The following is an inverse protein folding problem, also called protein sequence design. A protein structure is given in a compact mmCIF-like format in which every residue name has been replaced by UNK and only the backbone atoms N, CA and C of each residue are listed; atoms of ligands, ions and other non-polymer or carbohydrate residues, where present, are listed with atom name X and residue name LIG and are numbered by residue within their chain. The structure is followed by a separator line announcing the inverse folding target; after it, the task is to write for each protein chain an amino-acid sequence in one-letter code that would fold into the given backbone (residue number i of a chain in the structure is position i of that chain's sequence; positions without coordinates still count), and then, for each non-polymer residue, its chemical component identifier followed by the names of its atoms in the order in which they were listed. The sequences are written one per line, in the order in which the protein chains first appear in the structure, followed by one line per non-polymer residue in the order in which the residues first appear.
data_IF_504700664815
#
_entry.id   IF_504700664815
#
_cell.length_a   1.000
_cell.length_b   1.000
_cell.length_c   1.000
_cell.angle_alpha   90.00
_cell.angle_beta   90.00
_cell.angle_gamma   90.00
#
_symmetry.space_group_name_H-M   'P 1'
#
loop_
_entity.id
_entity.type
_entity.pdbx_description
1 polymer ?
#
# COMPACT_ATOMS: atom_id res chain seq x y z
N UNK A 1 -22.26 2.96 15.61
CA UNK A 1 -21.45 3.44 14.78
C UNK A 1 -20.00 4.28 15.19
N UNK A 2 -19.05 3.67 15.58
CA UNK A 2 -17.72 4.35 16.21
C UNK A 2 -17.94 5.83 15.35
N UNK A 3 -17.17 6.49 16.33
CA UNK A 3 -16.11 7.67 15.45
C UNK A 3 -15.48 7.78 14.24
N UNK A 4 -15.05 8.11 13.29
CA UNK A 4 -14.18 8.19 12.11
C UNK A 4 -12.72 8.19 12.67
N UNK A 5 -12.27 7.55 12.81
CA UNK A 5 -10.42 7.68 13.35
C UNK A 5 -9.67 8.41 12.16
N UNK A 6 -8.87 9.30 12.58
CA UNK A 6 -8.04 9.81 11.68
C UNK A 6 -6.63 8.88 10.92
N UNK A 7 -6.16 8.41 11.79
CA UNK A 7 -5.13 7.00 12.23
C UNK A 7 -5.69 6.05 12.78
N UNK A 8 -4.88 4.65 11.48
CA UNK A 8 -5.19 3.11 13.20
C UNK A 8 -4.35 3.18 13.49
N UNK A 9 -2.90 3.15 12.53
CA UNK A 9 -1.47 2.95 12.56
C UNK A 9 -0.76 4.02 11.83
N UNK A 10 0.21 4.71 12.68
CA UNK A 10 0.90 5.38 11.52
C UNK A 10 2.82 5.33 12.25
N UNK A 11 3.12 5.34 11.24
CA UNK A 11 4.81 5.47 11.33
C UNK A 11 5.55 6.89 11.37
N UNK A 12 5.57 7.44 11.69
CA UNK A 12 5.90 9.02 11.46
C UNK A 12 6.94 9.80 12.55
N UNK A 13 8.30 10.05 11.80
CA UNK A 13 9.42 10.80 12.12
C UNK A 13 9.86 9.56 13.15
N UNK A 14 9.95 8.32 12.08
CA UNK A 14 10.69 7.10 12.77
C UNK A 14 11.71 6.17 11.56
N UNK A 15 12.29 5.47 11.94
CA UNK A 15 13.15 4.61 10.67
C UNK A 15 12.85 2.97 11.26
N UNK A 16 13.38 2.01 10.33
CA UNK A 16 13.22 0.72 10.30
C UNK A 16 12.21 0.04 11.16
N UNK A 17 11.14 0.37 11.13
CA UNK A 17 9.92 -0.31 11.85
C UNK A 17 8.96 -1.21 11.49
N UNK A 18 8.50 -2.51 12.05
CA UNK A 18 7.94 -3.42 11.10
C UNK A 18 6.72 -3.32 11.77
N UNK A 19 5.79 -3.06 11.17
CA UNK A 19 4.23 -3.47 11.92
C UNK A 19 3.73 -4.92 10.91
N UNK A 20 3.20 -5.77 12.08
CA UNK A 20 3.49 -7.12 11.44
C UNK A 20 2.14 -7.73 11.49
N UNK A 21 1.30 -8.67 10.92
CA UNK A 21 0.06 -8.86 11.46
C UNK A 21 -0.79 -8.17 11.80
N UNK A 22 -1.08 -6.84 11.40
CA UNK A 22 -2.03 -5.85 11.80
C UNK A 22 -3.46 -6.01 10.88
N UNK A 23 -4.40 -6.27 11.69
CA UNK A 23 -5.76 -5.66 11.04
C UNK A 23 -6.43 -4.88 11.18
N UNK A 24 -7.00 -3.97 10.44
CA UNK A 24 -7.69 -3.06 10.52
C UNK A 24 -9.19 -3.20 9.96
N UNK A 25 -9.91 -2.83 11.03
CA UNK A 25 -11.41 -3.23 10.86
C UNK A 25 -12.47 -2.11 11.30
N UNK A 26 -11.75 -1.13 12.02
CA UNK A 26 -12.04 -0.03 11.91
C UNK A 26 -12.84 0.88 10.80
N UNK A 27 -13.47 1.72 11.15
CA UNK A 27 -13.94 3.50 9.72
C UNK A 27 -11.96 4.28 10.18
N UNK A 28 -11.37 4.33 9.26
CA UNK A 28 -10.41 5.25 9.54
C UNK A 28 -10.33 6.49 7.75
N UNK A 29 -9.59 7.42 7.90
CA UNK A 29 -8.92 8.04 7.18
C UNK A 29 -7.72 7.48 6.49
N UNK A 30 -6.29 6.95 7.27
CA UNK A 30 -5.45 6.67 7.18
C UNK A 30 -5.32 5.37 8.05
N UNK A 31 -5.54 4.11 7.45
CA UNK A 31 -5.32 2.73 7.84
C UNK A 31 -3.83 2.49 7.80
N UNK A 32 -3.22 2.62 7.03
CA UNK A 32 -2.20 1.43 7.20
C UNK A 32 -0.99 2.82 6.73
N UNK A 33 -0.33 3.53 7.24
CA UNK A 33 0.33 4.80 7.22
C UNK A 33 1.91 5.00 7.38
N UNK A 34 2.65 5.37 6.18
CA UNK A 34 3.87 5.75 6.28
C UNK A 34 3.57 7.55 6.26
N UNK A 35 4.20 7.81 7.57
CA UNK A 35 3.64 9.57 7.92
C UNK A 35 4.82 10.32 7.38
N UNK A 36 4.89 11.46 7.38
CA UNK A 36 6.31 12.48 7.41
C UNK A 36 7.25 11.51 8.19
N UNK A 37 8.26 11.71 7.59
CA UNK A 37 9.66 11.24 8.46
C UNK A 37 9.95 9.86 8.55
N UNK A 38 9.20 9.01 7.60
CA UNK A 38 9.42 7.32 7.86
C UNK A 38 10.41 6.52 6.92
N UNK A 39 10.64 6.11 7.18
CA UNK A 39 12.33 5.68 6.39
C UNK A 39 12.64 3.92 6.80
N UNK A 40 12.64 3.60 5.32
CA UNK A 40 13.02 1.87 5.52
C UNK A 40 12.19 1.09 6.11
N UNK A 41 10.79 1.67 6.29
CA UNK A 41 9.80 1.10 7.66
C UNK A 41 8.98 -0.53 6.34
N UNK A 42 8.42 -0.97 7.53
CA UNK A 42 7.62 -2.62 6.64
C UNK A 42 6.50 -2.41 7.33
N UNK A 43 5.18 -2.45 6.57
CA UNK A 43 3.91 -3.01 6.53
C UNK A 43 4.13 -4.55 6.21
N UNK A 44 3.60 -6.06 6.98
CA UNK A 44 4.04 -7.08 6.39
C UNK A 44 2.45 -8.29 6.80
N UNK A 45 1.96 -8.62 6.09
CA UNK A 45 1.03 -9.78 5.98
C UNK A 45 -0.19 -9.16 7.07
N UNK A 46 -0.24 -7.66 6.48
CA UNK A 46 -1.78 -7.36 7.33
C UNK A 46 -2.84 -6.95 6.76
N UNK A 47 -4.08 -6.91 7.01
CA UNK A 47 -5.07 -6.59 6.47
C UNK A 47 -5.95 -5.62 6.93
N UNK A 48 -6.39 -5.27 5.85
CA UNK A 48 -7.21 -3.63 5.79
C UNK A 48 -8.98 -3.96 5.36
N UNK A 49 -9.78 -4.30 5.79
CA UNK A 49 -11.38 -4.37 5.91
C UNK A 49 -11.97 -3.59 5.89
N UNK A 50 -12.04 -2.34 6.46
CA UNK A 50 -13.13 -1.42 6.50
C UNK A 50 -12.71 0.30 6.02
N UNK A 51 -12.87 0.42 4.31
CA UNK A 51 -12.43 1.88 3.92
C UNK A 51 -11.08 1.74 4.01
N UNK A 52 -10.01 0.58 3.02
CA UNK A 52 -8.62 0.66 3.05
C UNK A 52 -8.37 2.30 2.51
N UNK A 53 -7.04 2.62 3.08
CA UNK A 53 -5.66 3.41 2.73
C UNK A 53 -4.78 3.05 3.02
N UNK A 54 -3.61 2.55 1.85
CA UNK A 54 -2.01 2.41 1.66
C UNK A 54 -1.89 3.54 1.71
N UNK A 55 -1.60 4.77 2.82
CA UNK A 55 -1.39 6.31 2.80
C UNK A 55 0.50 6.14 2.66
N UNK A 56 0.59 7.16 2.22
CA UNK A 56 2.05 7.70 2.19
C UNK A 56 2.07 9.13 2.20
N UNK A 57 1.92 9.69 3.08
CA UNK A 57 2.08 10.97 3.56
C UNK A 57 3.78 11.88 3.03
N UNK A 58 3.04 12.70 2.65
CA UNK A 58 4.52 13.98 2.48
C UNK A 58 5.35 13.91 3.30
N UNK A 59 6.21 14.23 2.78
CA UNK A 59 7.71 14.70 4.23
C UNK A 59 8.56 14.08 4.25
N UNK A 60 9.25 13.52 3.39
CA UNK A 60 10.71 12.99 3.35
C UNK A 60 10.30 11.26 3.94
N UNK A 61 9.28 10.89 3.21
CA UNK A 61 8.78 9.81 3.71
C UNK A 61 10.15 8.91 2.43
N UNK A 62 10.60 7.82 2.29
CA UNK A 62 11.40 7.02 1.86
C UNK A 62 11.57 5.75 1.91
N UNK A 63 11.45 4.90 0.78
CA UNK A 63 11.80 3.42 1.06
C UNK A 63 11.15 2.46 1.63
N UNK A 64 9.98 2.92 1.96
CA UNK A 64 8.70 2.01 2.61
C UNK A 64 8.22 1.06 1.94
N UNK A 65 7.96 0.00 2.65
CA UNK A 65 7.63 -1.21 1.87
C UNK A 65 5.94 -1.97 2.84
N UNK A 66 5.19 -1.87 1.90
CA UNK A 66 3.42 -2.43 2.09
C UNK A 66 4.14 -3.78 1.31
N UNK A 67 4.03 -4.62 2.22
CA UNK A 67 4.13 -5.83 1.59
C UNK A 67 3.13 -7.15 2.17
N UNK A 68 2.82 -8.15 1.16
CA UNK A 68 1.65 -9.01 1.40
C UNK A 68 0.16 -8.67 2.02
N UNK A 69 -0.05 -7.71 2.09
CA UNK A 69 -1.31 -6.73 2.19
C UNK A 69 -2.47 -7.16 1.78
N UNK A 70 -3.59 -7.83 2.49
CA UNK A 70 -4.91 -7.83 1.94
C UNK A 70 -5.90 -6.62 2.23
N UNK A 71 -6.76 -6.60 1.14
CA UNK A 71 -7.71 -5.00 0.93
C UNK A 71 -9.01 -5.43 0.91
N UNK A 72 -9.84 -5.30 1.31
CA UNK A 72 -11.88 -5.37 1.20
C UNK A 72 -12.47 -3.81 0.79
N UNK A 73 -12.43 -4.00 -0.47
CA UNK A 73 -12.75 -2.87 -0.98
C UNK A 73 -14.23 -2.57 -1.37
N UNK A 74 -15.42 -2.25 -0.53
CA UNK A 74 -16.96 -1.80 -0.70
C UNK A 74 -17.28 -0.90 -1.77
N UNK A 75 -16.76 0.10 -1.75
CA UNK A 75 -17.01 1.48 -2.30
C UNK A 75 -16.39 1.28 -3.73
N UNK A 76 -17.56 1.57 -5.28
CA UNK A 76 -17.13 1.51 -6.23
C UNK A 76 -16.57 2.65 -6.83
N UNK A 77 -15.34 2.52 -7.82
CA UNK A 77 -14.91 3.80 -8.30
C UNK A 77 -13.87 4.72 -6.90
N UNK A 78 -13.27 4.13 -5.87
CA UNK A 78 -12.84 4.17 -4.91
C UNK A 78 -11.07 3.77 -5.14
N UNK A 79 -10.19 4.65 -4.72
CA UNK A 79 -8.74 4.01 -5.02
C UNK A 79 -7.99 3.72 -3.70
N UNK A 80 -7.87 2.92 -3.00
CA UNK A 80 -6.60 2.59 -1.40
C UNK A 80 -5.36 3.26 -2.04
N UNK A 81 -4.71 3.90 -2.89
CA UNK A 81 -3.49 4.73 -3.20
C UNK A 81 -4.25 6.02 -2.45
N UNK A 82 -3.12 6.30 -1.17
CA UNK A 82 -3.98 7.27 -0.57
C UNK A 82 -2.75 8.42 -0.51
N UNK A 83 -2.91 9.61 -0.66
CA UNK A 83 -2.01 11.01 -0.43
C UNK A 83 -2.14 11.67 1.01
N UNK A 84 -1.34 11.46 1.80
CA UNK A 84 -1.65 12.50 3.21
C UNK A 84 -0.75 13.27 3.04
N UNK A 85 -0.98 14.13 3.80
CA UNK A 85 -0.07 15.38 4.26
C UNK A 85 -0.50 16.48 3.00
N UNK A 86 -0.16 17.57 3.86
CA UNK A 86 0.02 19.14 3.08
C UNK A 86 0.80 19.31 2.10
N UNK A 87 0.47 19.78 1.33
CA UNK A 87 1.16 20.51 -0.11
C UNK A 87 2.63 21.11 -0.12
N UNK A 88 2.43 21.80 0.90
CA UNK A 88 4.32 21.91 1.02
C UNK A 88 5.56 20.16 1.54
N UNK A 89 4.95 19.48 1.96
CA UNK A 89 5.33 18.62 2.30
C UNK A 89 5.85 17.75 0.55
N UNK A 90 5.57 18.11 -0.27
CA UNK A 90 5.43 16.69 -1.57
C UNK A 90 7.29 16.82 -1.82
N UNK A 91 7.19 15.98 -2.52
CA UNK A 91 6.28 15.08 -3.32
C UNK A 91 5.57 14.10 -1.85
N UNK A 92 4.72 13.36 -2.48
CA UNK A 92 3.70 12.19 -1.54
C UNK A 92 5.00 11.39 -1.26
N UNK A 93 5.55 10.65 -1.17
CA UNK A 93 7.34 10.36 -0.98
C UNK A 93 8.06 10.43 -2.01
N UNK A 94 9.80 9.80 -1.66
CA UNK A 94 10.90 9.73 -2.35
C UNK A 94 11.01 8.59 -3.62
N UNK A 95 12.10 8.14 -3.90
CA UNK A 95 12.31 7.25 -4.51
C UNK A 95 12.17 5.83 -3.92
N UNK A 96 11.36 5.12 -4.47
CA UNK A 96 11.23 3.50 -4.03
C UNK A 96 10.38 3.10 -2.97
N UNK A 97 9.42 3.69 -2.70
CA UNK A 97 8.33 3.06 -2.13
C UNK A 97 8.12 2.44 -3.06
N UNK A 98 7.63 0.86 -1.97
CA UNK A 98 7.34 0.02 -2.58
C UNK A 98 5.75 -0.98 -2.10
N UNK A 99 4.98 -1.18 -3.04
CA UNK A 99 3.83 -1.48 -2.52
C UNK A 99 4.27 -3.24 -3.56
N UNK A 100 4.18 -4.71 -2.07
CA UNK A 100 4.38 -5.64 -2.96
C UNK A 100 3.37 -7.11 -2.36
N UNK A 101 2.80 -7.53 -3.31
CA UNK A 101 1.77 -8.70 -2.98
C UNK A 101 0.66 -8.31 -2.61
N UNK A 102 0.14 -7.08 -3.16
CA UNK A 102 -1.55 -6.68 -2.93
C UNK A 102 -2.31 -7.28 -2.51
N UNK A 103 -3.55 -7.92 -2.90
CA UNK A 103 -4.33 -8.75 -3.15
C UNK A 103 -5.85 -7.88 -2.69
N UNK A 104 -6.56 -7.55 -3.54
CA UNK A 104 -7.38 -6.64 -3.47
C UNK A 104 -8.76 -7.38 -3.75
N UNK A 105 -9.77 -7.37 -2.90
CA UNK A 105 -10.90 -8.18 -3.03
C UNK A 105 -12.26 -6.65 -3.09
N UNK A 106 -12.75 -6.86 -4.14
CA UNK A 106 -13.65 -6.03 -4.52
C UNK A 106 -14.90 -6.82 -4.04
N UNK A 107 -15.57 -6.05 -2.84
CA UNK A 107 -16.54 -6.94 -2.46
C UNK A 107 -17.71 -5.12 -2.84
N UNK A 108 -17.78 -5.33 -4.43
CA UNK A 108 -19.19 -4.75 -4.76
C UNK A 108 -19.93 -5.49 -6.21
N UNK A 109 -20.73 -5.02 -6.98
CA UNK A 109 -21.37 -5.69 -7.92
C UNK A 109 -20.02 -4.65 -9.40
N UNK A 110 -19.97 -5.81 -9.60
CA UNK A 110 -18.81 -5.43 -10.89
C UNK A 110 -19.52 -5.61 -12.55
N UNK A 111 -20.44 -5.54 -13.19
CA UNK A 111 -21.19 -5.72 -13.85
C UNK A 111 -20.22 -6.07 -15.31
N UNK A 112 -19.99 -7.58 -15.98
CA UNK A 112 -19.43 -7.29 -16.95
C UNK A 112 -18.05 -7.52 -16.86
N UNK A 113 -17.28 -7.68 -15.76
CA UNK A 113 -16.41 -8.00 -14.91
C UNK A 113 -15.09 -7.16 -16.09
N UNK A 114 -15.51 -5.68 -15.80
CA UNK A 114 -15.12 -4.41 -15.92
C UNK A 114 -13.62 -4.40 -15.77
N UNK A 115 -12.66 -3.43 -16.19
CA UNK A 115 -11.20 -3.43 -15.96
C UNK A 115 -11.43 -2.07 -14.73
N UNK A 116 -11.41 -2.33 -13.51
CA UNK A 116 -11.14 -1.29 -12.53
C UNK A 116 -9.87 -0.30 -12.38
N UNK A 117 -10.34 0.69 -12.96
CA UNK A 117 -9.49 2.42 -13.05
C UNK A 117 -9.03 2.67 -10.95
N UNK A 118 -7.83 2.34 -11.08
CA UNK A 118 -7.08 2.79 -9.85
C UNK A 118 -6.10 3.91 -10.11
N UNK A 119 -6.69 4.90 -9.40
CA UNK A 119 -5.73 6.16 -9.60
C UNK A 119 -4.64 6.36 -8.26
N UNK A 120 -3.53 6.07 -8.47
CA UNK A 120 -2.48 6.36 -7.30
C UNK A 120 -2.11 7.46 -7.33
N UNK A 121 -0.71 7.71 -6.84
CA UNK A 121 -0.21 9.39 -6.88
C UNK A 121 0.47 9.91 -7.47
N UNK A 122 0.37 11.28 -8.13
CA UNK A 122 1.12 11.30 -9.39
C UNK A 122 2.37 12.03 -9.12
N UNK A 123 2.97 11.98 -7.80
CA UNK A 123 3.85 13.19 -7.34
C UNK A 123 4.67 12.07 -6.43
N UNK A 124 4.85 10.63 -6.79
CA UNK A 124 5.21 9.51 -5.96
C UNK A 124 6.35 8.53 -7.10
N UNK A 125 8.03 9.74 -7.06
CA UNK A 125 8.72 9.33 -7.83
C UNK A 125 9.14 7.79 -7.97
N UNK A 126 9.63 7.06 -8.45
CA UNK A 126 9.79 5.54 -8.66
C UNK A 126 9.55 4.35 -7.66
N UNK A 127 8.27 5.16 -7.85
CA UNK A 127 7.42 4.06 -6.91
C UNK A 127 7.72 2.09 -7.78
N UNK A 128 7.36 1.85 -6.70
CA UNK A 128 7.48 0.15 -7.42
C UNK A 128 6.31 -0.98 -7.01
N UNK A 129 5.39 -0.87 -7.70
CA UNK A 129 3.79 -1.84 -7.45
C UNK A 129 4.06 -3.19 -8.27
N UNK A 130 4.10 -4.10 -7.20
CA UNK A 130 4.86 -5.60 -7.61
C UNK A 130 4.24 -6.69 -7.43
N UNK A 131 3.23 -7.12 -8.29
CA UNK A 131 2.52 -8.43 -7.83
C UNK A 131 0.95 -8.10 -7.23
N UNK A 132 0.37 -6.66 -7.75
CA UNK A 132 -1.12 -6.06 -7.29
C UNK A 132 -2.45 -7.08 -8.02
N UNK A 133 -2.46 -7.64 -7.31
CA UNK A 133 -4.19 -8.48 -8.04
C UNK A 133 -5.49 -8.78 -7.11
N UNK A 134 -6.50 -8.72 -8.24
CA UNK A 134 -7.71 -9.02 -7.07
C UNK A 134 -8.74 -10.09 -8.36
N UNK A 135 -9.75 -10.01 -7.28
CA UNK A 135 -10.91 -11.04 -7.95
C UNK A 135 -11.40 -10.15 -9.13
N UNK A 136 -10.96 -8.79 -9.99
CA UNK A 136 -11.91 -8.11 -11.25
C UNK A 136 -9.80 -7.51 -11.59
N UNK A 137 -9.96 -7.44 -13.16
CA UNK A 137 -8.73 -6.81 -13.54
C UNK A 137 -8.69 -5.32 -12.83
N UNK A 138 -7.71 -5.04 -13.07
CA UNK A 138 -7.38 -3.64 -12.72
C UNK A 138 -6.07 -3.00 -13.75
N UNK A 139 -6.36 -1.56 -13.82
CA UNK A 139 -5.71 -0.52 -14.66
C UNK A 139 -5.23 0.43 -13.65
N UNK A 140 -3.77 0.65 -12.85
CA UNK A 140 -3.00 1.46 -12.45
C UNK A 140 -2.65 2.22 -13.09
N UNK A 141 -2.88 3.75 -12.50
CA UNK A 141 -1.55 4.79 -13.06
C UNK A 141 -1.03 5.44 -11.36
N UNK A 142 0.23 5.53 -11.27
CA UNK A 142 1.33 5.74 -10.76
C UNK A 142 2.48 6.92 -11.48
N UNK A 143 2.93 7.84 -10.66
CA UNK A 143 3.74 8.24 -11.04
C UNK A 143 4.47 9.09 -10.40
N UNK A 144 5.51 10.02 -10.95
CA UNK A 144 6.12 10.04 -12.12
C UNK A 144 7.24 8.56 -12.31
N UNK A 145 6.90 8.14 -13.19
CA UNK A 145 8.22 7.04 -13.64
C UNK A 145 7.77 5.89 -12.66
N UNK A 146 6.66 5.38 -12.22
CA UNK A 146 6.54 3.82 -11.41
C UNK A 146 6.98 2.98 -12.10
N UNK A 147 7.48 1.74 -11.34
CA UNK A 147 7.82 0.73 -11.82
C UNK A 147 7.03 -0.15 -11.55
N UNK A 148 6.25 -1.11 -12.20
CA UNK A 148 5.37 -2.03 -12.20
C UNK A 148 5.11 -3.48 -12.70
N UNK A 149 5.32 -4.40 -12.32
CA UNK A 149 5.32 -5.70 -12.99
C UNK A 149 4.00 -6.77 -12.08
N UNK A 150 4.01 -7.67 -12.61
CA UNK A 150 3.05 -8.52 -12.47
C UNK A 150 1.34 -8.21 -11.60
N UNK A 151 1.29 -7.01 -12.15
CA UNK A 151 -0.38 -6.60 -11.96
C UNK A 151 -1.06 -7.42 -12.95
N UNK A 152 -2.40 -7.99 -11.92
CA UNK A 152 -3.30 -9.16 -11.97
C UNK A 152 -2.84 -10.48 -12.14
N UNK A 153 -1.67 -10.58 -11.59
CA UNK A 153 -1.19 -11.72 -11.45
C UNK A 153 -1.17 -12.31 -10.06
N UNK A 154 -1.55 -12.82 -9.53
CA UNK A 154 -1.67 -13.69 -8.72
C UNK A 154 -0.32 -15.00 -8.67
N UNK A 155 -0.46 -15.17 -7.18
CA UNK A 155 1.05 -16.03 -7.19
C UNK A 155 2.19 -15.52 -7.33
N UNK A 156 2.60 -14.48 -7.05
CA UNK A 156 4.24 -14.50 -7.57
C UNK A 156 5.08 -15.18 -7.04
N UNK A 157 6.49 -15.34 -7.81
CA UNK A 157 7.38 -16.68 -7.05
C UNK A 157 7.89 -15.69 -5.47
N UNK A 158 7.93 -14.50 -5.00
CA UNK A 158 7.97 -14.34 -3.69
C UNK A 158 7.12 -13.83 -3.31
N UNK A 159 5.96 -13.91 -2.30
CA UNK A 159 4.84 -13.41 -1.77
C UNK A 159 5.09 -12.60 -0.80
N UNK A 160 5.96 -12.59 -0.30
CA UNK A 160 6.74 -11.26 0.83
C UNK A 160 8.04 -11.44 0.59
N UNK A 161 8.05 -9.47 0.31
CA UNK A 161 9.65 -9.28 -0.12
C UNK A 161 10.37 -9.33 1.40
N UNK A 162 9.85 -8.55 2.33
CA UNK A 162 10.36 -8.53 4.28
C UNK A 162 10.87 -10.09 3.87
N UNK A 163 10.35 -11.33 4.06
CA UNK A 163 10.13 -12.86 4.82
C UNK A 163 11.34 -13.08 3.86
N UNK A 164 11.29 -12.91 2.26
CA UNK A 164 12.41 -13.06 1.07
C UNK A 164 13.86 -12.59 1.88
N UNK A 165 13.56 -11.51 1.97
CA UNK A 165 14.96 -10.88 2.36
C UNK A 165 15.97 -11.26 3.62
N UNK A 166 14.72 -11.70 4.66
CA UNK A 166 14.96 -11.44 6.03
C UNK A 166 15.94 -13.40 6.16
N UNK A 167 14.99 -14.09 4.97
CA UNK A 167 15.57 -15.40 5.12
C UNK A 167 17.10 -15.52 4.13
N UNK A 168 16.74 -14.90 3.02
CA UNK A 168 18.04 -14.70 2.32
C UNK A 168 19.70 -14.51 3.40
N UNK A 169 19.26 -13.66 4.23
CA UNK A 169 20.65 -12.56 5.74
C UNK A 169 20.42 -13.79 6.28
N UNK A 170 19.34 -14.60 6.90
CA UNK A 170 19.85 -15.73 7.96
C UNK A 170 20.60 -16.57 7.34
N UNK A 171 20.44 -16.78 6.11
CA UNK A 171 20.90 -18.10 5.54
C UNK A 171 22.54 -17.98 5.26
N UNK A 172 22.56 -16.58 5.08
CA UNK A 172 24.48 -16.61 4.47
C UNK A 172 24.80 -16.05 5.78
N UNK A 173 24.79 -16.61 7.06
CA UNK A 173 25.48 -17.06 8.25
C UNK A 173 25.76 -18.09 8.44
#
# INVERSE_FOLDING_TARGET
TGKLSHYTIMFGDVSSLLGRHVNVNGPCRHSLSFNTGAKGCVYTDCSVIVKPSLDQHGGANHQNLFDNIKILETTAGRTFFYKGGDGYWSPTHAAFSTFWNILVDFAYENSGNKTIELEGVPNGPSARLIGLHANYPMEITYGPAAYMEGINKANIAVPSLYAHQLKKRLNTK
#
